data_IF_226735912807
#
_entry.id   IF_226735912807
#
_cell.length_a   1.000
_cell.length_b   1.000
_cell.length_c   1.000
_cell.angle_alpha   90.00
_cell.angle_beta   90.00
_cell.angle_gamma   90.00
#
_symmetry.space_group_name_H-M   'P 1'
#
loop_
_entity.id
_entity.type
_entity.pdbx_description
1 polymer ?
#
# COMPACT_ATOMS: atom_id res chain seq x y z
N UNK A 1 -5.14 -2.74 -5.40
CA UNK A 1 -4.12 -2.76 -3.90
C UNK A 1 -5.21 -3.32 -2.92
N UNK A 2 -5.37 -4.44 -2.08
CA UNK A 2 -5.99 -4.90 -0.94
C UNK A 2 -5.54 -4.11 0.56
N UNK A 3 -6.46 -3.52 1.47
CA UNK A 3 -5.96 -2.78 2.94
C UNK A 3 -6.90 -3.30 3.63
N UNK A 4 -6.62 -4.46 4.72
CA UNK A 4 -7.51 -4.81 5.83
C UNK A 4 -7.04 -3.89 6.93
N UNK A 5 -7.60 -3.41 7.58
CA UNK A 5 -8.32 -2.75 9.05
C UNK A 5 -8.34 -3.79 10.38
N UNK A 6 -7.14 -4.04 10.86
CA UNK A 6 -7.53 -4.59 12.37
C UNK A 6 -6.99 -4.40 13.27
N UNK A 7 -7.72 -4.29 14.85
CA UNK A 7 -7.35 -3.62 15.78
C UNK A 7 -6.27 -3.74 16.58
N UNK A 8 -5.32 -4.98 16.63
CA UNK A 8 -4.50 -5.79 17.35
C UNK A 8 -3.64 -4.93 16.63
N UNK A 9 -2.83 -4.65 15.18
CA UNK A 9 -1.37 -4.15 14.93
C UNK A 9 -1.45 -2.70 14.43
N UNK A 10 -2.53 -1.98 14.86
CA UNK A 10 -2.98 -0.31 14.56
C UNK A 10 -1.47 0.41 14.70
N UNK A 11 -1.09 1.56 13.59
CA UNK A 11 0.00 2.27 14.11
C UNK A 11 -0.63 3.46 13.70
N UNK A 12 0.11 4.45 14.85
CA UNK A 12 -0.18 5.66 14.90
C UNK A 12 -0.50 6.28 13.48
N UNK A 13 0.33 6.40 12.42
CA UNK A 13 -0.15 6.93 11.23
C UNK A 13 -0.98 6.33 10.09
N UNK A 14 -1.85 5.48 10.72
CA UNK A 14 -3.11 4.50 10.22
C UNK A 14 -4.03 5.61 10.82
N UNK A 15 -4.44 6.24 11.67
CA UNK A 15 -5.40 7.28 11.72
C UNK A 15 -5.96 8.02 10.92
N UNK A 16 -4.81 8.67 10.10
CA UNK A 16 -4.95 9.85 8.87
C UNK A 16 -5.92 8.77 7.77
N UNK A 17 -5.45 7.69 7.60
CA UNK A 17 -5.84 6.52 6.34
C UNK A 17 -7.38 6.09 6.93
N UNK A 18 -7.86 6.26 8.19
CA UNK A 18 -8.64 5.95 8.65
C UNK A 18 -9.95 6.72 8.32
N UNK A 19 -9.50 7.86 8.93
CA UNK A 19 -10.53 9.34 8.70
C UNK A 19 -10.80 9.32 7.14
N UNK A 20 -10.00 9.10 6.43
CA UNK A 20 -10.20 8.85 4.71
C UNK A 20 -11.21 8.19 4.33
N UNK A 21 -11.78 7.06 5.37
CA UNK A 21 -12.96 6.01 5.36
C UNK A 21 -13.43 6.02 5.95
N UNK A 22 -13.49 7.00 6.57
CA UNK A 22 -15.00 6.88 7.60
C UNK A 22 -14.88 6.18 8.93
N UNK A 23 -13.70 5.86 10.04
CA UNK A 23 -13.35 5.30 10.52
C UNK A 23 -14.18 3.66 10.22
N UNK A 24 -13.60 3.12 9.51
CA UNK A 24 -14.34 1.34 9.16
C UNK A 24 -14.55 0.50 10.58
N UNK A 25 -15.54 0.02 10.33
CA UNK A 25 -15.82 -1.12 11.08
C UNK A 25 -14.99 -2.56 11.10
N UNK A 26 -14.51 -3.29 12.23
CA UNK A 26 -13.47 -4.23 12.10
C UNK A 26 -14.35 -5.63 11.60
N UNK A 27 -13.77 -6.75 10.88
CA UNK A 27 -12.72 -6.20 9.83
C UNK A 27 -13.14 -5.84 8.52
N UNK A 28 -12.77 -4.62 8.35
CA UNK A 28 -13.22 -3.96 6.96
C UNK A 28 -11.91 -3.93 5.86
N UNK A 29 -12.00 -4.39 4.41
CA UNK A 29 -11.41 -4.72 3.30
C UNK A 29 -11.56 -3.30 2.77
N UNK A 30 -10.48 -2.75 2.17
CA UNK A 30 -10.38 -1.35 0.98
C UNK A 30 -9.92 -2.01 -0.45
N UNK A 31 -10.98 -2.80 -1.14
CA UNK A 31 -9.58 -2.48 -2.43
C UNK A 31 -10.04 -1.38 -3.68
N UNK A 32 -8.77 -1.22 -3.75
CA UNK A 32 -7.98 0.04 -4.94
C UNK A 32 -8.46 1.26 -4.19
N UNK A 33 -9.01 1.51 -2.63
CA UNK A 33 -9.06 3.02 -2.24
C UNK A 33 -10.82 3.50 -2.61
N UNK A 34 -11.65 2.46 -3.42
CA UNK A 34 -13.15 2.40 -3.37
C UNK A 34 -13.99 1.73 -3.22
N UNK A 35 -13.60 0.37 -3.24
CA UNK A 35 -14.48 -0.34 -2.92
C UNK A 35 -14.51 -1.05 -1.42
N UNK A 36 -15.61 -0.73 -0.60
CA UNK A 36 -15.37 -1.15 1.03
C UNK A 36 -16.12 -2.13 1.29
N UNK A 37 -15.81 -3.08 1.42
CA UNK A 37 -16.06 -4.34 1.85
C UNK A 37 -16.48 -4.95 3.09
N UNK A 38 -17.12 -5.19 4.29
CA UNK A 38 -17.05 -5.97 5.47
C UNK A 38 -17.00 -7.17 5.28
N UNK A 39 -15.68 -7.87 5.54
CA UNK A 39 -15.60 -9.21 5.23
C UNK A 39 -15.30 -10.22 6.36
N UNK A 40 -16.28 -11.28 7.10
CA UNK A 40 -15.51 -11.95 8.48
C UNK A 40 -14.77 -13.44 8.06
N UNK A 41 -15.94 -13.98 6.52
CA UNK A 41 -14.71 -15.15 6.35
C UNK A 41 -14.24 -14.93 5.33
N UNK A 42 -12.80 -15.28 5.29
CA UNK A 42 -11.84 -15.49 4.51
C UNK A 42 -11.50 -15.84 3.14
N UNK A 43 -12.37 -17.45 3.52
CA UNK A 43 -12.77 -18.24 2.45
C UNK A 43 -13.55 -17.96 0.97
N UNK A 44 -14.48 -16.53 1.62
CA UNK A 44 -15.10 -15.66 0.46
C UNK A 44 -14.17 -14.72 -0.26
N UNK A 45 -13.06 -14.07 0.12
CA UNK A 45 -12.24 -13.39 -0.52
C UNK A 45 -12.25 -13.42 -2.22
N UNK A 46 -11.33 -14.90 -2.49
CA UNK A 46 -11.35 -15.02 -4.03
C UNK A 46 -12.58 -14.82 -4.73
N UNK A 47 -13.43 -15.48 -4.51
CA UNK A 47 -14.92 -15.04 -4.84
C UNK A 47 -15.83 -13.27 -4.78
N UNK A 48 -15.40 -12.97 -3.88
CA UNK A 48 -16.02 -11.29 -3.79
C UNK A 48 -15.04 -10.49 -4.37
N UNK A 49 -13.60 -10.68 -4.80
CA UNK A 49 -12.52 -9.50 -5.29
C UNK A 49 -12.08 -10.11 -6.56
N UNK A 50 -12.00 -11.54 -7.45
CA UNK A 50 -11.78 -12.33 -8.42
C UNK A 50 -12.55 -10.99 -9.32
N UNK A 51 -14.00 -10.38 -9.32
CA UNK A 51 -14.14 -9.11 -10.25
C UNK A 51 -13.06 -8.02 -10.35
N UNK A 52 -13.24 -7.35 -9.21
CA UNK A 52 -12.36 -6.33 -9.08
C UNK A 52 -11.34 -6.42 -9.35
N UNK A 53 -10.52 -7.66 -9.11
CA UNK A 53 -9.28 -7.97 -9.46
C UNK A 53 -9.06 -7.84 -10.93
N UNK A 54 -9.81 -8.34 -11.70
CA UNK A 54 -9.86 -8.53 -13.16
C UNK A 54 -10.00 -7.16 -13.64
N UNK A 55 -11.11 -6.32 -13.07
CA UNK A 55 -10.42 -4.91 -13.48
C UNK A 55 -9.48 -3.99 -13.29
N UNK A 56 -9.29 -4.87 -11.95
CA UNK A 56 -7.61 -3.67 -11.70
C UNK A 56 -7.01 -4.09 -12.69
N UNK A 57 -6.52 -5.43 -13.20
CA UNK A 57 -5.60 -5.66 -14.37
C UNK A 57 -5.86 -5.48 -15.67
N UNK A 58 -7.40 -4.68 -16.56
CA UNK A 58 -7.34 -4.56 -17.40
C UNK A 58 -7.18 -3.14 -17.62
N UNK A 59 -7.29 -2.19 -16.45
CA UNK A 59 -7.02 -0.89 -16.41
C UNK A 59 -5.15 -0.13 -16.96
N UNK A 60 -5.19 0.06 -17.95
CA UNK A 60 -4.07 1.13 -18.00
C UNK A 60 -2.97 2.06 -17.05
N UNK A 61 -1.86 1.43 -16.49
CA UNK A 61 -1.16 2.46 -15.53
C UNK A 61 -0.93 3.44 -16.22
N UNK A 62 -1.51 4.54 -15.34
CA UNK A 62 -0.90 6.00 -15.17
C UNK A 62 0.22 6.46 -15.02
N UNK A 63 1.20 5.40 -14.14
CA UNK A 63 2.51 5.73 -13.67
C UNK A 63 3.18 4.60 -13.70
N UNK A 64 4.07 4.93 -13.71
CA UNK A 64 5.06 3.66 -14.01
C UNK A 64 6.08 3.73 -12.40
N UNK A 65 6.21 2.66 -11.96
CA UNK A 65 6.46 2.62 -10.51
C UNK A 65 7.87 2.00 -10.55
N UNK A 66 9.44 2.82 -9.85
CA UNK A 66 10.05 1.29 -9.50
C UNK A 66 10.24 1.62 -7.91
N UNK A 67 10.29 0.52 -7.40
CA UNK A 67 10.76 0.30 -6.19
C UNK A 67 11.96 -0.84 -5.43
N UNK A 68 13.37 0.16 -5.30
CA UNK A 68 14.34 -0.94 -4.92
C UNK A 68 14.65 -1.03 -3.79
N UNK A 69 15.32 -1.58 -2.99
CA UNK A 69 15.75 -1.32 -1.60
C UNK A 69 16.67 -2.37 -0.88
N UNK A 70 17.33 -2.05 -0.10
CA UNK A 70 18.18 -2.69 0.29
C UNK A 70 17.61 -2.49 1.99
N UNK A 71 17.90 -3.81 2.70
CA UNK A 71 17.77 -4.05 3.93
C UNK A 71 18.29 -4.82 4.99
N UNK A 72 18.87 -4.20 6.63
CA UNK A 72 19.47 -5.15 7.41
C UNK A 72 18.43 -5.39 8.24
N UNK A 73 19.23 -6.17 9.79
CA UNK A 73 18.97 -6.36 10.38
C UNK A 73 17.46 -5.49 11.50
N UNK A 74 18.35 -4.17 11.55
CA UNK A 74 18.11 -3.16 12.03
C UNK A 74 17.10 -1.60 11.28
N UNK A 75 17.85 -1.87 10.20
CA UNK A 75 17.69 -0.32 8.94
C UNK A 75 17.47 -1.02 7.50
N UNK A 76 16.57 -0.09 6.66
CA UNK A 76 16.39 -0.04 5.46
C UNK A 76 16.66 0.97 4.59
N UNK A 77 16.38 1.01 3.46
CA UNK A 77 16.09 1.80 2.42
C UNK A 77 15.72 1.87 1.45
N UNK A 78 14.87 2.85 0.69
CA UNK A 78 14.37 2.47 0.26
C UNK A 78 14.55 3.64 -1.13
N UNK A 79 14.91 3.14 -2.50
CA UNK A 79 14.98 3.89 -3.51
C UNK A 79 13.76 3.75 -4.05
N UNK A 80 13.29 5.01 -4.69
CA UNK A 80 11.48 4.64 -4.99
C UNK A 80 12.04 6.06 -6.40
N UNK A 81 11.23 5.72 -7.65
CA UNK A 81 11.33 6.41 -8.89
C UNK A 81 9.81 6.18 -9.41
N UNK A 82 9.29 7.26 -9.43
CA UNK A 82 8.08 7.03 -9.64
C UNK A 82 8.13 8.21 -11.20
N UNK A 83 7.28 7.98 -12.17
CA UNK A 83 7.58 8.93 -14.00
C UNK A 83 5.41 8.53 -14.14
N UNK A 84 4.70 9.65 -14.67
CA UNK A 84 3.98 9.18 -15.42
C UNK A 84 4.35 8.92 -16.49
N UNK A 85 2.93 7.85 -17.06
CA UNK A 85 3.09 7.23 -18.25
C UNK A 85 2.27 7.76 -19.54
N UNK A 86 1.35 8.81 -19.30
CA UNK A 86 1.09 9.97 -20.05
C UNK A 86 0.53 11.44 -19.53
N UNK A 87 0.70 12.39 -20.61
CA UNK A 87 0.25 14.08 -20.48
C UNK A 87 -1.48 13.80 -19.46
N UNK A 88 -0.82 14.00 -18.31
CA UNK A 88 -2.52 14.06 -17.59
C UNK A 88 -2.34 15.19 -16.39
N UNK A 89 -3.27 16.08 -15.90
CA UNK A 89 -3.27 16.83 -14.74
C UNK A 89 -3.63 15.59 -13.89
N UNK A 90 -3.03 15.67 -12.85
CA UNK A 90 -3.42 14.90 -11.45
C UNK A 90 -3.61 15.58 -10.27
N UNK A 91 -4.62 15.89 -9.95
CA UNK A 91 -4.55 16.75 -8.93
C UNK A 91 -5.06 16.18 -7.53
N UNK A 92 -4.02 16.13 -6.43
CA UNK A 92 -4.24 15.67 -5.29
C UNK A 92 -3.74 14.46 -5.09
N UNK A 93 -2.69 13.86 -5.58
CA UNK A 93 -1.83 12.64 -5.94
C UNK A 93 -0.94 12.09 -4.86
N UNK A 94 -0.69 11.35 -4.02
CA UNK A 94 0.04 11.09 -3.15
C UNK A 94 0.58 9.79 -3.46
N UNK A 95 2.17 9.84 -3.28
CA UNK A 95 2.58 8.50 -3.12
C UNK A 95 2.37 8.19 -1.90
N UNK A 96 2.52 6.71 -1.49
CA UNK A 96 2.47 6.39 -0.04
C UNK A 96 3.05 5.22 -0.17
N UNK A 97 3.98 4.95 0.83
CA UNK A 97 4.96 3.40 1.07
C UNK A 97 4.50 2.78 2.73
N UNK A 98 4.42 1.86 2.25
CA UNK A 98 4.04 0.53 3.13
C UNK A 98 5.16 -0.35 3.85
N UNK A 99 5.87 -0.44 4.75
CA UNK A 99 6.46 -1.72 5.10
C UNK A 99 6.03 -2.14 5.98
N UNK A 100 5.38 -3.59 5.49
CA UNK A 100 4.82 -4.82 6.16
C UNK A 100 5.78 -5.70 6.88
N UNK A 101 5.40 -6.28 7.66
CA UNK A 101 5.80 -7.51 8.39
C UNK A 101 4.82 -8.97 7.82
N UNK A 102 5.75 -9.69 7.24
CA UNK A 102 4.40 -11.22 6.78
C UNK A 102 4.40 -12.24 7.60
N UNK A 103 3.61 -13.08 7.99
CA UNK A 103 3.74 -14.14 9.00
C UNK A 103 3.88 -14.19 10.88
N UNK A 104 3.35 -13.11 11.37
CA UNK A 104 3.22 -12.64 12.30
C UNK A 104 2.57 -13.37 13.36
N UNK A 105 3.18 -14.52 14.01
CA UNK A 105 2.59 -15.00 15.16
C UNK A 105 0.88 -14.69 16.41
N UNK A 106 -0.04 -14.49 15.70
CA UNK A 106 -0.96 -14.39 17.22
C UNK A 106 -1.36 -15.70 17.86
N UNK A 107 -1.75 -15.25 19.20
CA UNK A 107 -1.87 -16.05 19.95
C UNK A 107 -3.53 -17.46 19.30
N UNK A 108 -4.26 -17.13 18.28
CA UNK A 108 -5.17 -18.18 17.45
C UNK A 108 -4.85 -18.15 16.05
N UNK A 109 -4.35 -17.37 15.61
CA UNK A 109 -3.69 -17.11 14.24
C UNK A 109 -2.64 -16.05 13.90
N UNK A 110 -1.77 -17.15 12.56
CA UNK A 110 -0.68 -16.05 12.05
C UNK A 110 -1.68 -14.95 10.66
N UNK A 111 -0.98 -13.65 11.26
CA UNK A 111 -1.37 -12.42 10.40
C UNK A 111 -0.56 -12.30 9.67
N UNK A 112 -0.44 -11.96 8.28
CA UNK A 112 0.36 -11.78 6.70
C UNK A 112 0.04 -10.00 6.89
N UNK A 113 1.14 -10.00 6.11
CA UNK A 113 1.53 -8.13 5.71
C UNK A 113 0.58 -7.01 6.46
N UNK A 114 1.31 -7.35 7.87
CA UNK A 114 0.56 -6.55 8.91
C UNK A 114 1.71 -5.13 8.71
N UNK A 115 1.05 -4.02 8.87
CA UNK A 115 1.57 -2.90 8.52
C UNK A 115 2.34 -2.27 9.75
N UNK A 116 3.61 -1.88 9.21
CA UNK A 116 4.16 -1.59 10.64
C UNK A 116 4.63 -0.04 10.60
N UNK A 117 4.90 0.35 9.08
CA UNK A 117 4.80 1.80 8.96
C UNK A 117 4.76 2.31 7.55
N UNK A 118 4.21 3.37 8.01
CA UNK A 118 3.30 4.06 6.31
C UNK A 118 4.09 5.39 6.39
N UNK A 119 4.51 5.58 5.48
CA UNK A 119 5.03 6.66 4.94
C UNK A 119 4.66 7.55 3.47
N UNK A 120 3.99 8.58 3.57
CA UNK A 120 3.37 9.15 2.17
C UNK A 120 4.22 10.60 1.73
N UNK A 121 4.09 10.98 0.94
CA UNK A 121 4.09 12.75 0.33
C UNK A 121 3.51 13.10 -0.81
N UNK A 122 3.56 13.82 -1.45
CA UNK A 122 2.34 14.80 -2.49
C UNK A 122 3.49 14.25 -3.95
N UNK A 123 2.76 14.27 -4.53
CA UNK A 123 3.22 13.80 -6.23
C UNK A 123 2.42 14.57 -7.21
N UNK A 124 3.73 15.79 -7.32
CA UNK A 124 3.39 16.75 -8.37
C UNK A 124 4.43 16.67 -10.07
N UNK A 125 3.99 15.93 -10.65
CA UNK A 125 5.12 15.54 -11.64
C UNK A 125 4.18 15.80 -13.03
N UNK A 126 4.66 16.36 -13.99
CA UNK A 126 4.06 16.35 -15.40
C UNK A 126 4.49 15.53 -16.19
N UNK A 127 4.36 14.88 -17.44
CA UNK A 127 4.33 14.04 -18.24
C UNK A 127 5.87 15.04 -19.00
N UNK A 128 7.25 14.70 -19.40
CA UNK A 128 7.71 13.33 -18.80
C UNK A 128 8.79 13.16 -17.76
N UNK A 129 8.58 14.16 -16.90
CA UNK A 129 9.22 14.47 -15.54
C UNK A 129 8.89 12.81 -14.40
N UNK A 130 10.21 12.78 -14.27
CA UNK A 130 10.58 11.73 -12.98
C UNK A 130 10.73 12.24 -11.85
N UNK A 131 10.00 11.59 -10.61
CA UNK A 131 10.82 11.55 -9.57
C UNK A 131 11.18 10.50 -8.83
N UNK A 132 12.66 10.63 -8.21
CA UNK A 132 13.35 10.07 -7.85
C UNK A 132 13.88 10.43 -5.88
N UNK A 133 13.35 9.26 -5.19
CA UNK A 133 13.37 9.84 -3.65
C UNK A 133 13.89 8.43 -3.18
N UNK A 134 14.60 8.53 -1.60
CA UNK A 134 15.07 7.74 -0.99
C UNK A 134 14.33 7.71 0.03
N UNK A 135 13.93 6.61 1.13
CA UNK A 135 13.42 6.92 2.14
C UNK A 135 14.17 5.61 2.84
N UNK A 136 14.53 6.31 4.28
CA UNK A 136 15.32 5.38 5.05
C UNK A 136 14.40 5.24 6.30
N UNK A 137 14.84 3.79 6.75
CA UNK A 137 13.86 3.13 8.10
C UNK A 137 14.46 2.45 8.91
N UNK A 138 14.24 2.69 10.48
CA UNK A 138 14.87 1.90 11.56
C UNK A 138 13.72 0.60 11.36
N UNK A 139 14.07 -0.52 11.70
CA UNK A 139 12.75 -1.80 12.03
C UNK A 139 13.28 -2.99 12.82
N UNK A 140 12.23 -3.46 13.66
CA UNK A 140 13.06 -4.92 14.02
C UNK A 140 12.39 -6.12 13.29
N UNK A 141 11.57 -6.36 12.34
CA UNK A 141 11.38 -7.09 11.45
C UNK A 141 12.14 -7.77 11.03
N UNK A 142 12.41 -9.40 11.16
CA UNK A 142 13.18 -10.37 10.41
C UNK A 142 12.90 -9.51 8.95
N UNK A 143 13.65 -9.69 8.36
CA UNK A 143 14.42 -9.41 7.13
C UNK A 143 13.42 -10.01 5.84
N UNK A 144 13.71 -11.67 6.38
CA UNK A 144 12.79 -12.39 5.31
C UNK A 144 11.21 -12.36 5.19
N UNK A 145 10.67 -11.65 6.45
CA UNK A 145 9.12 -11.45 6.88
C UNK A 145 8.94 -10.19 6.33
N UNK A 146 10.00 -8.70 5.90
CA UNK A 146 9.62 -7.51 5.75
C UNK A 146 9.02 -7.74 3.81
N UNK A 147 8.46 -6.94 3.83
CA UNK A 147 7.92 -6.59 2.76
C UNK A 147 7.43 -4.90 2.55
N UNK A 148 7.81 -4.54 1.37
CA UNK A 148 7.27 -2.77 1.06
C UNK A 148 6.56 -2.84 0.30
N UNK A 149 5.57 -1.39 0.29
CA UNK A 149 4.07 -1.75 -1.13
C UNK A 149 4.73 -0.09 -1.11
N UNK A 150 4.51 0.12 -2.58
CA UNK A 150 4.20 1.31 -3.46
C UNK A 150 3.22 2.02 -3.94
N UNK A 151 2.18 3.01 -3.76
CA UNK A 151 0.89 2.73 -4.30
C UNK A 151 0.84 4.42 -4.57
N UNK A 152 0.81 5.03 -5.45
CA UNK A 152 -0.20 6.06 -5.97
C UNK A 152 -1.34 5.74 -5.37
N UNK A 153 -2.15 6.93 -5.08
CA UNK A 153 -3.61 7.14 -4.37
C UNK A 153 -4.06 9.03 -4.96
N UNK A 154 -5.17 8.84 -5.70
CA UNK A 154 -5.27 10.10 -5.51
C UNK A 154 -6.84 10.48 -4.23
N UNK A 155 -6.16 11.56 -3.65
CA UNK A 155 -6.94 11.53 -2.22
C UNK A 155 -8.46 12.09 -2.84
N UNK A 156 -8.74 12.99 -3.68
CA UNK A 156 -10.18 13.33 -3.67
C UNK A 156 -11.19 12.22 -4.78
N UNK A 157 -10.93 11.39 -4.87
CA UNK A 157 -11.70 10.04 -5.33
C UNK A 157 -11.10 9.03 -4.57
N UNK A 158 -10.08 8.66 -4.00
CA UNK A 158 -9.57 7.63 -3.37
C UNK A 158 -8.98 6.47 -3.79
N UNK A 159 -9.10 6.89 -5.66
CA UNK A 159 -8.92 5.56 -6.33
C UNK A 159 -7.38 5.55 -5.95
N UNK A 160 -6.75 4.44 -5.73
CA UNK A 160 -5.47 3.41 -6.28
C UNK A 160 -5.59 3.68 -7.61
N UNK A 161 -4.19 4.57 -7.81
CA UNK A 161 -3.81 4.53 -9.77
C UNK A 161 -2.93 3.70 -9.98
N UNK A 162 -2.00 3.17 -8.98
CA UNK A 162 -1.12 2.07 -9.14
C UNK A 162 -0.48 1.54 -8.26
N UNK A 163 0.40 0.53 -8.04
CA UNK A 163 1.15 0.06 -6.55
C UNK A 163 2.14 -1.27 -7.82
N UNK A 164 3.11 -1.32 -6.47
CA UNK A 164 4.17 -1.84 -6.65
C UNK A 164 4.86 -2.31 -5.59
N UNK A 165 4.35 -3.75 -5.38
CA UNK A 165 5.59 -4.03 -3.88
C UNK A 165 6.96 -4.86 -4.13
N UNK A 166 7.27 -5.07 -3.64
CA UNK A 166 8.96 -5.57 -2.71
C UNK A 166 9.28 -6.39 -1.92
N UNK A 167 9.56 -7.79 -1.94
CA UNK A 167 10.05 -8.45 -1.12
C UNK A 167 11.70 -8.87 -1.25
N UNK A 168 11.79 -8.23 0.33
CA UNK A 168 13.24 -8.74 0.94
C UNK A 168 13.63 -9.87 1.13
N UNK A 169 14.69 -10.55 0.47
CA UNK A 169 15.06 -11.94 0.63
C UNK A 169 16.92 -11.78 1.35
#
# INVERSE_FOLDING_TARGET
>A
MIISYHHSFDIPSNAVRRELYENPVYPTVIFDGTDKQFVTDPSLYDSMFNQSIQVAKSSTPLFNLELNGTVTASNGSLSIKISPADTFHYDSVYAFIIICEDSVRGIARDFNYITRQLYSFPVNLFFPDSMDTTITFIHTIPVEKMRAVLFMQNLNTKKVLQAVGKKFN
#
